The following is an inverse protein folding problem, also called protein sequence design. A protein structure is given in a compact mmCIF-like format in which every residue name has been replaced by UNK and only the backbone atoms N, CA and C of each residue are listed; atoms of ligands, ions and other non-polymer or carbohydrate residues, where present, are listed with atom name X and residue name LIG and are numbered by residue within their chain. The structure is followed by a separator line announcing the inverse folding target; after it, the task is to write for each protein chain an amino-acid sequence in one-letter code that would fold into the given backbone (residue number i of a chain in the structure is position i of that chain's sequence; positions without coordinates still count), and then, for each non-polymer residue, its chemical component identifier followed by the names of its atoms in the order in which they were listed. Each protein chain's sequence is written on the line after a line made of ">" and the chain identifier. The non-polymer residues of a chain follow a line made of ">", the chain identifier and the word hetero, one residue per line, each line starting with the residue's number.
data_IF_634912637333
#
_entry.id   IF_634912637333
#
_cell.length_a   1.000
_cell.length_b   1.000
_cell.length_c   1.000
_cell.angle_alpha   90.00
_cell.angle_beta   90.00
_cell.angle_gamma   90.00
#
_symmetry.space_group_name_H-M   'P 1'
#
loop_
_entity.id
_entity.type
_entity.pdbx_description
1 polymer ?
#
# COMPACT_ATOMS: atom_id res chain seq x y z
N UNK A 1 43.18 -33.62 78.19
CA UNK A 1 42.16 -32.52 78.60
C UNK A 1 42.19 -31.88 77.48
N UNK A 2 40.77 -32.10 77.04
CA UNK A 2 39.44 -30.86 76.93
C UNK A 2 40.29 -29.60 77.05
N UNK A 3 39.74 -29.15 75.47
CA UNK A 3 38.88 -27.90 75.67
C UNK A 3 38.31 -27.84 74.93
N UNK A 4 36.57 -27.91 74.80
CA UNK A 4 36.06 -27.75 74.08
C UNK A 4 35.90 -26.00 73.79
N UNK A 5 34.97 -25.84 72.34
CA UNK A 5 34.27 -24.51 72.28
C UNK A 5 33.59 -25.07 70.40
N UNK A 6 31.95 -25.15 70.65
CA UNK A 6 31.35 -24.89 69.75
C UNK A 6 30.99 -23.62 68.87
N UNK A 7 31.61 -23.26 67.79
CA UNK A 7 30.48 -22.08 67.25
C UNK A 7 29.81 -22.73 66.04
N UNK A 8 28.38 -22.28 66.44
CA UNK A 8 27.48 -22.38 65.97
C UNK A 8 27.39 -20.97 64.81
N UNK A 9 27.61 -21.55 63.47
CA UNK A 9 27.28 -20.21 62.57
C UNK A 9 25.56 -20.84 61.70
N UNK A 10 24.80 -19.79 62.35
CA UNK A 10 24.20 -19.63 61.35
C UNK A 10 24.19 -18.64 60.04
N UNK A 11 24.01 -19.95 59.16
CA UNK A 11 23.90 -19.25 57.66
C UNK A 11 22.67 -18.65 57.91
N UNK A 12 22.60 -17.64 57.26
CA UNK A 12 21.27 -16.71 56.46
C UNK A 12 21.49 -16.76 55.13
N UNK A 13 20.87 -17.80 54.16
CA UNK A 13 20.52 -18.09 53.04
C UNK A 13 20.49 -17.40 52.25
N UNK A 14 20.27 -15.73 52.04
CA UNK A 14 19.25 -14.71 50.96
C UNK A 14 19.18 -15.58 49.59
N UNK A 15 18.38 -16.03 49.52
CA UNK A 15 18.10 -16.88 48.15
C UNK A 15 17.19 -15.78 47.41
N UNK A 16 17.82 -15.15 46.66
CA UNK A 16 17.66 -13.69 45.85
C UNK A 16 17.04 -14.87 44.79
N UNK A 17 15.76 -14.68 44.15
CA UNK A 17 14.50 -14.81 43.58
C UNK A 17 15.44 -14.25 41.85
N UNK A 18 15.95 -15.14 41.73
CA UNK A 18 16.41 -14.64 39.68
C UNK A 18 14.87 -14.94 39.09
N UNK A 19 14.31 -13.29 39.04
CA UNK A 19 13.41 -13.32 37.75
C UNK A 19 13.86 -14.16 36.17
N UNK A 20 12.95 -14.04 35.52
CA UNK A 20 12.89 -14.80 34.34
C UNK A 20 14.01 -14.01 33.17
N UNK A 21 15.35 -14.23 33.29
CA UNK A 21 16.00 -13.37 32.57
C UNK A 21 15.54 -13.45 30.50
N UNK A 22 14.71 -12.41 30.52
CA UNK A 22 14.23 -12.39 29.30
C UNK A 22 15.24 -12.24 28.08
N UNK A 23 15.05 -13.72 27.45
CA UNK A 23 16.32 -13.93 26.59
C UNK A 23 16.67 -13.01 25.24
N UNK A 24 17.72 -12.28 25.92
CA UNK A 24 17.89 -11.30 24.95
C UNK A 24 17.91 -11.32 23.38
N UNK A 25 18.50 -12.41 22.58
CA UNK A 25 18.44 -13.13 21.77
C UNK A 25 16.89 -13.61 20.91
N UNK A 26 15.83 -13.88 22.12
CA UNK A 26 14.49 -14.05 21.48
C UNK A 26 13.50 -12.92 21.23
N UNK A 27 14.12 -11.65 22.50
CA UNK A 27 13.79 -10.12 21.96
C UNK A 27 14.20 -9.36 20.83
N UNK A 28 15.64 -10.22 20.73
CA UNK A 28 15.89 -9.18 19.13
C UNK A 28 15.54 -9.98 17.83
N UNK A 29 15.44 -11.44 18.31
CA UNK A 29 14.72 -11.98 16.85
C UNK A 29 13.06 -12.11 16.98
N UNK A 30 12.36 -11.74 17.69
CA UNK A 30 11.00 -10.66 17.86
C UNK A 30 11.36 -9.93 16.75
N UNK A 31 12.04 -8.75 17.27
CA UNK A 31 12.56 -7.27 17.26
C UNK A 31 12.76 -7.78 15.33
N UNK A 32 13.66 -8.82 15.12
CA UNK A 32 13.56 -8.63 13.72
C UNK A 32 12.74 -9.31 12.87
N UNK A 33 12.08 -10.79 13.55
CA UNK A 33 10.68 -11.10 12.78
C UNK A 33 9.86 -9.48 12.56
N UNK A 34 9.75 -8.81 13.64
CA UNK A 34 8.65 -7.77 13.62
C UNK A 34 8.92 -7.05 12.65
N UNK A 35 9.93 -6.87 12.55
CA UNK A 35 10.59 -5.11 11.78
C UNK A 35 10.81 -5.90 10.25
N UNK A 36 10.88 -7.13 10.01
CA UNK A 36 10.92 -8.22 8.33
C UNK A 36 9.36 -8.12 8.42
N UNK A 37 8.48 -8.41 9.20
CA UNK A 37 6.96 -8.36 8.98
C UNK A 37 6.26 -6.86 8.42
N UNK A 38 7.20 -5.47 8.94
CA UNK A 38 6.41 -4.42 8.95
C UNK A 38 7.14 -3.89 7.18
N UNK A 39 8.10 -4.53 6.80
CA UNK A 39 8.84 -4.49 5.88
C UNK A 39 8.20 -5.12 4.85
N UNK A 40 7.32 -6.11 4.66
CA UNK A 40 7.02 -7.02 3.76
C UNK A 40 5.55 -6.60 3.45
N UNK A 41 4.64 -5.76 4.58
CA UNK A 41 3.32 -5.02 3.81
C UNK A 41 3.58 -3.56 2.98
N UNK A 42 4.23 -3.59 2.88
CA UNK A 42 5.07 -2.15 1.88
C UNK A 42 5.86 -2.74 0.59
N UNK A 43 5.67 -3.76 0.30
CA UNK A 43 6.41 -4.86 -0.77
C UNK A 43 5.54 -5.30 -1.90
N UNK A 44 4.51 -5.39 -1.46
CA UNK A 44 3.27 -5.56 -3.02
C UNK A 44 3.36 -4.90 -3.67
N UNK A 45 3.35 -5.85 -4.83
CA UNK A 45 3.74 -5.55 -6.63
C UNK A 45 2.53 -5.65 -7.16
N UNK A 46 2.23 -5.29 -8.26
CA UNK A 46 1.09 -5.07 -9.15
C UNK A 46 1.82 -5.09 -10.58
N UNK A 47 1.15 -6.07 -11.01
CA UNK A 47 1.40 -6.03 -12.64
C UNK A 47 0.56 -5.34 -13.73
N UNK A 48 0.97 -4.50 -13.33
CA UNK A 48 -0.64 -3.74 -14.38
C UNK A 48 -0.68 -3.69 -15.63
N UNK A 49 0.78 -4.34 -16.57
CA UNK A 49 0.43 -4.94 -17.59
C UNK A 49 -0.38 -5.74 -18.09
N UNK A 50 -0.76 -7.07 -17.08
CA UNK A 50 -1.62 -7.83 -16.68
C UNK A 50 -2.93 -7.26 -17.36
N UNK A 51 -3.54 -5.94 -16.78
CA UNK A 51 -4.76 -5.56 -17.39
C UNK A 51 -4.57 -4.90 -18.65
N UNK A 52 -3.67 -4.61 -19.27
CA UNK A 52 -3.57 -4.48 -20.52
C UNK A 52 -4.54 -4.55 -21.64
N UNK A 53 -5.20 -3.95 -22.67
CA UNK A 53 -6.17 -4.11 -23.46
C UNK A 53 -7.53 -5.22 -23.00
N UNK A 54 -7.68 -4.44 -21.59
CA UNK A 54 -8.26 -5.58 -21.01
C UNK A 54 -10.15 -4.33 -20.22
N UNK A 55 -11.20 -4.35 -20.22
CA UNK A 55 -11.90 -3.37 -19.91
C UNK A 55 -11.85 -3.33 -18.45
N UNK A 56 -11.77 -2.05 -17.71
CA UNK A 56 -11.88 -1.76 -16.36
C UNK A 56 -12.82 -0.91 -16.16
N UNK A 57 -13.76 -0.67 -15.06
CA UNK A 57 -14.63 0.44 -14.59
C UNK A 57 -13.48 1.14 -13.69
N UNK A 58 -13.88 2.55 -13.90
CA UNK A 58 -13.29 3.61 -13.31
C UNK A 58 -14.25 3.51 -11.79
N UNK A 59 -13.28 3.62 -10.90
CA UNK A 59 -13.96 3.31 -9.40
C UNK A 59 -13.91 4.33 -8.49
N UNK A 60 -13.61 5.35 -9.14
CA UNK A 60 -13.15 7.23 -8.28
C UNK A 60 -14.43 7.38 -7.23
N UNK A 61 -15.81 7.13 -7.72
CA UNK A 61 -16.50 7.94 -6.87
C UNK A 61 -16.67 6.37 -5.61
N UNK A 62 -16.68 5.06 -5.60
CA UNK A 62 -16.55 4.27 -4.94
C UNK A 62 -15.09 4.57 -3.46
N UNK A 63 -14.32 4.88 -4.15
CA UNK A 63 -13.16 4.75 -3.34
C UNK A 63 -12.82 6.36 -2.75
N UNK A 64 -13.47 7.68 -3.38
CA UNK A 64 -13.91 9.01 -3.05
C UNK A 64 -14.98 8.58 -1.62
N UNK A 65 -15.77 7.66 -1.82
CA UNK A 65 -17.35 7.99 -0.76
C UNK A 65 -16.85 6.84 0.50
N UNK A 66 -15.61 5.85 0.30
CA UNK A 66 -14.48 5.32 1.24
C UNK A 66 -13.78 6.34 2.03
N UNK A 67 -13.14 6.81 1.22
CA UNK A 67 -12.26 8.03 2.01
C UNK A 67 -13.06 8.67 3.20
N UNK A 68 -13.97 9.87 2.41
CA UNK A 68 -14.99 10.50 2.96
C UNK A 68 -16.04 9.79 4.24
N UNK A 69 -16.21 8.76 4.36
CA UNK A 69 -16.91 7.74 4.91
C UNK A 69 -15.96 7.61 6.16
N UNK A 70 -14.47 7.15 6.21
CA UNK A 70 -13.59 6.63 7.26
C UNK A 70 -13.49 8.46 7.67
N UNK A 71 -13.38 9.60 7.45
CA UNK A 71 -12.76 11.20 7.52
C UNK A 71 -14.01 11.37 8.51
N UNK A 72 -15.33 11.01 8.22
CA UNK A 72 -16.92 11.31 8.82
C UNK A 72 -16.72 10.43 10.44
N UNK A 73 -16.27 8.98 9.84
CA UNK A 73 -16.11 8.17 11.46
C UNK A 73 -15.25 8.45 12.26
N UNK A 74 -13.55 9.06 11.61
CA UNK A 74 -12.43 9.37 12.44
C UNK A 74 -12.87 10.82 13.31
N UNK A 75 -13.65 11.91 12.57
CA UNK A 75 -14.18 12.65 13.32
C UNK A 75 -15.09 12.03 14.42
N UNK A 76 -16.66 11.36 14.02
CA UNK A 76 -17.19 10.93 14.98
C UNK A 76 -16.52 10.00 16.44
N UNK A 77 -15.35 9.56 15.70
CA UNK A 77 -15.03 9.06 17.15
C UNK A 77 -14.15 9.85 18.36
N UNK A 78 -14.36 11.07 18.27
CA UNK A 78 -14.52 12.15 19.70
C UNK A 78 -15.76 12.29 20.33
N UNK A 79 -15.50 12.23 21.28
CA UNK A 79 -16.70 12.53 22.33
C UNK A 79 -17.49 14.40 22.05
N UNK A 80 -18.13 14.64 21.52
CA UNK A 80 -18.45 16.45 21.45
C UNK A 80 -18.36 17.31 22.61
N UNK A 81 -17.87 16.81 24.06
CA UNK A 81 -17.71 17.76 25.02
C UNK A 81 -16.03 18.02 24.83
N UNK A 82 -15.40 17.10 24.17
CA UNK A 82 -13.96 16.35 23.79
C UNK A 82 -13.19 16.35 22.57
N UNK A 83 -13.86 17.78 21.77
CA UNK A 83 -13.13 17.66 20.25
C UNK A 83 -11.52 18.20 20.71
N UNK A 84 -11.07 17.72 19.62
CA UNK A 84 -9.36 17.37 19.59
C UNK A 84 -8.95 19.11 19.28
N UNK A 85 -8.58 20.27 20.16
CA UNK A 85 -7.59 21.57 19.65
C UNK A 85 -7.43 21.55 17.91
N UNK A 86 -6.63 20.30 17.86
CA UNK A 86 -5.64 20.78 16.29
C UNK A 86 -6.45 19.47 15.41
N UNK A 87 -6.16 19.96 14.43
CA UNK A 87 -6.77 19.38 13.24
C UNK A 87 -6.07 17.65 12.82
N UNK A 88 -4.64 18.08 13.09
CA UNK A 88 -3.68 16.52 13.17
C UNK A 88 -4.00 15.17 14.30
N UNK A 89 -4.65 15.66 15.48
CA UNK A 89 -5.44 15.01 16.49
C UNK A 89 -6.25 13.82 15.16
N UNK A 90 -7.37 14.87 14.69
CA UNK A 90 -8.55 13.29 13.99
C UNK A 90 -7.60 13.26 12.47
N UNK A 91 -6.53 13.91 11.92
CA UNK A 91 -5.42 13.03 10.66
C UNK A 91 -5.41 11.78 11.45
N UNK A 92 -4.80 11.57 12.61
CA UNK A 92 -4.26 10.38 13.35
C UNK A 92 -5.44 9.28 13.73
N UNK A 93 -6.60 9.68 14.44
CA UNK A 93 -7.41 8.97 14.04
C UNK A 93 -8.10 8.24 12.82
N UNK A 94 -7.96 8.90 11.56
CA UNK A 94 -8.43 9.15 10.11
C UNK A 94 -7.11 7.71 10.37
N UNK A 95 -6.40 8.06 9.74
CA UNK A 95 -5.39 7.14 9.92
C UNK A 95 -5.07 5.96 10.42
N UNK A 96 -5.48 5.72 11.97
CA UNK A 96 -5.56 4.88 12.15
C UNK A 96 -6.74 3.76 11.64
N UNK A 97 -7.33 4.44 11.42
CA UNK A 97 -9.13 3.77 10.84
C UNK A 97 -8.69 2.88 9.73
N UNK A 98 -7.70 3.46 8.55
CA UNK A 98 -7.64 3.41 6.89
C UNK A 98 -6.42 2.12 7.25
N UNK A 99 -5.99 2.12 8.72
CA UNK A 99 -4.74 0.84 8.80
C UNK A 99 -5.30 -0.73 9.34
N UNK A 100 -4.92 -2.22 8.91
CA UNK A 100 -4.72 -3.09 9.80
C UNK A 100 -3.43 -3.91 9.54
N UNK A 101 -3.12 -4.18 10.89
CA UNK A 101 -2.25 -4.92 10.62
C UNK A 101 -0.59 -5.15 10.42
N UNK A 102 -1.20 -5.77 9.59
CA UNK A 102 0.08 -5.71 8.02
C UNK A 102 -0.28 -5.49 6.82
N UNK A 103 -1.29 -5.09 6.80
CA UNK A 103 -2.53 -4.55 5.68
C UNK A 103 -3.07 -3.36 6.15
N UNK A 104 -3.47 -2.76 4.74
CA UNK A 104 -4.34 -0.94 5.24
C UNK A 104 -5.39 -1.66 4.77
N UNK A 105 -6.12 -0.72 5.40
CA UNK A 105 -7.46 -1.47 5.30
C UNK A 105 -8.52 -1.22 4.22
N UNK A 106 -7.98 -0.18 3.96
CA UNK A 106 -8.61 0.51 2.39
C UNK A 106 -7.81 -0.68 1.04
N UNK A 107 -6.57 -1.00 1.20
CA UNK A 107 -5.98 -2.18 0.35
C UNK A 107 -7.00 -3.01 0.29
N UNK A 108 -7.67 -3.42 1.93
CA UNK A 108 -8.33 -4.89 1.84
C UNK A 108 -9.54 -4.69 1.55
N UNK A 109 -10.46 -3.60 1.56
CA UNK A 109 -11.38 -2.83 1.31
C UNK A 109 -11.01 -3.17 -0.56
N UNK A 110 -10.89 -2.02 -0.77
CA UNK A 110 -10.35 -2.26 -2.64
C UNK A 110 -10.21 -3.88 -3.06
N UNK A 111 -9.98 -4.77 -2.47
CA UNK A 111 -9.54 -5.68 -2.99
C UNK A 111 -11.08 -6.73 -3.06
N UNK A 112 -11.94 -6.39 -2.20
CA UNK A 112 -12.79 -7.24 -1.45
C UNK A 112 -14.92 -6.65 -2.12
N UNK A 113 -14.57 -5.54 -1.95
CA UNK A 113 -15.58 -4.34 -2.50
C UNK A 113 -16.08 -4.36 -3.78
N UNK A 114 -17.55 -5.09 -4.00
CA UNK A 114 -18.34 -5.06 -5.04
C UNK A 114 -18.35 -3.72 -5.83
N UNK A 115 -18.02 -2.91 -5.52
CA UNK A 115 -18.19 -1.49 -5.74
C UNK A 115 -16.98 -1.12 -6.53
N UNK A 116 -15.97 -1.78 -6.47
CA UNK A 116 -14.75 -1.82 -6.98
C UNK A 116 -14.34 -2.63 -8.35
N UNK A 117 -14.67 -1.91 -9.57
CA UNK A 117 -13.71 -3.14 -10.61
C UNK A 117 -12.16 -3.69 -10.30
N UNK A 118 -11.56 -4.65 -10.70
CA UNK A 118 -10.40 -5.12 -10.59
C UNK A 118 -10.18 -6.05 -11.39
N UNK A 119 -8.85 -6.08 -11.49
CA UNK A 119 -7.93 -6.78 -12.38
C UNK A 119 -6.76 -7.41 -11.52
N UNK A 120 -6.78 -8.92 -11.44
CA UNK A 120 -7.69 -9.98 -11.43
C UNK A 120 -9.07 -9.91 -10.37
N UNK A 121 -10.01 -10.37 -10.86
CA UNK A 121 -11.24 -10.57 -10.40
C UNK A 121 -11.57 -12.28 -10.31
N UNK A 122 -12.03 -12.76 -9.24
CA UNK A 122 -12.56 -13.89 -8.73
C UNK A 122 -11.46 -14.77 -8.41
N UNK A 123 -11.55 -16.26 -7.91
CA UNK A 123 -10.06 -16.93 -7.22
C UNK A 123 -9.80 -17.35 -8.67
N UNK A 124 -10.54 -17.84 -10.11
CA UNK A 124 -9.60 -18.58 -10.86
C UNK A 124 -9.00 -17.84 -11.39
N UNK A 125 -8.86 -16.64 -11.99
CA UNK A 125 -8.56 -15.93 -12.71
C UNK A 125 -6.72 -14.90 -11.47
N UNK A 126 -7.12 -15.10 -10.64
CA UNK A 126 -6.25 -14.71 -9.06
C UNK A 126 -5.36 -15.88 -9.34
N UNK A 127 -5.62 -16.94 -9.53
CA UNK A 127 -4.81 -18.34 -9.48
C UNK A 127 -3.84 -18.13 -10.54
N UNK A 128 -4.79 -17.98 -11.80
CA UNK A 128 -4.09 -17.42 -13.23
C UNK A 128 -2.57 -16.18 -13.11
N UNK A 129 -3.37 -15.39 -12.69
CA UNK A 129 -2.38 -14.19 -12.23
C UNK A 129 -0.93 -14.51 -11.33
N UNK A 130 -0.85 -15.17 -10.05
CA UNK A 130 -0.14 -15.54 -9.76
C UNK A 130 1.29 -16.66 -10.43
N UNK A 131 0.71 -17.23 -11.35
CA UNK A 131 1.73 -18.01 -12.30
C UNK A 131 2.41 -17.24 -13.20
N UNK A 132 1.49 -16.41 -13.73
CA UNK A 132 1.75 -15.26 -14.69
C UNK A 132 1.98 -14.00 -14.52
N UNK A 133 2.24 -13.59 -13.56
CA UNK A 133 2.56 -12.17 -13.46
C UNK A 133 4.07 -12.15 -13.76
N UNK A 134 4.50 -10.58 -13.83
CA UNK A 134 5.70 -10.29 -13.35
C UNK A 134 6.30 -10.60 -12.41
N UNK A 135 6.15 -10.77 -11.68
CA UNK A 135 6.48 -10.88 -9.96
C UNK A 135 6.28 -12.49 -9.69
N UNK A 136 5.46 -13.21 -10.47
CA UNK A 136 5.80 -14.62 -10.26
C UNK A 136 7.24 -15.10 -10.22
N UNK A 137 7.40 -16.54 -9.47
CA UNK A 137 8.88 -17.01 -9.31
C UNK A 137 10.02 -15.92 -8.26
N UNK A 138 8.90 -15.24 -7.53
CA UNK A 138 9.65 -14.83 -6.35
C UNK A 138 10.28 -15.99 -5.22
N UNK A 139 11.13 -15.76 -4.38
CA UNK A 139 11.37 -17.06 -3.40
C UNK A 139 10.92 -16.55 -2.03
N UNK A 140 10.54 -15.22 -1.82
CA UNK A 140 9.43 -14.70 -0.62
C UNK A 140 8.38 -14.56 -0.59
N UNK A 141 8.08 -14.15 -2.39
CA UNK A 141 6.42 -13.69 -2.32
C UNK A 141 5.75 -15.22 -3.28
N UNK A 142 6.95 -16.15 -3.87
CA UNK A 142 6.46 -17.36 -4.05
C UNK A 142 6.15 -18.72 -3.17
N UNK A 143 6.24 -18.51 -2.41
CA UNK A 143 5.52 -19.29 -0.96
C UNK A 143 3.96 -19.35 -1.05
N UNK A 144 3.43 -19.05 -1.67
CA UNK A 144 2.27 -19.39 -2.08
C UNK A 144 0.84 -18.97 -1.10
N UNK A 145 1.13 -18.53 -0.10
CA UNK A 145 0.18 -18.41 1.11
C UNK A 145 0.36 -17.01 1.46
N UNK A 146 1.45 -16.06 1.50
CA UNK A 146 1.11 -15.32 2.97
C UNK A 146 1.49 -13.19 2.18
N UNK A 147 1.23 -13.43 0.70
CA UNK A 147 1.20 -12.30 -0.10
C UNK A 147 0.57 -12.22 -1.17
N UNK A 148 -1.02 -11.72 -1.06
CA UNK A 148 -1.44 -11.77 -2.59
C UNK A 148 -0.76 -10.49 -3.65
N UNK A 149 -0.34 -10.63 -4.53
CA UNK A 149 -0.17 -9.65 -5.27
C UNK A 149 -1.69 -9.21 -5.61
N UNK A 150 -1.23 -7.55 -5.34
CA UNK A 150 -2.44 -6.28 -5.61
C UNK A 150 -3.03 -6.22 -6.79
N UNK A 151 -4.42 -6.29 -7.02
CA UNK A 151 -4.98 -6.26 -8.52
C UNK A 151 -4.98 -4.69 -8.79
N UNK A 152 -4.77 -4.72 -9.96
CA UNK A 152 -4.99 -2.99 -11.01
C UNK A 152 -6.68 -2.65 -10.43
N UNK A 153 -6.83 -1.54 -10.19
CA UNK A 153 -7.97 -1.24 -10.64
C UNK A 153 -8.02 0.24 -11.23
N UNK A 154 -8.89 1.32 -11.44
CA UNK A 154 -8.81 2.50 -12.13
C UNK A 154 -9.69 3.89 -11.30
N UNK A 155 -8.43 4.52 -10.95
CA UNK A 155 -9.17 5.40 -10.28
C UNK A 155 -9.12 7.00 -11.10
N UNK A 156 -9.54 7.91 -11.34
CA UNK A 156 -9.12 9.14 -11.64
C UNK A 156 -8.44 8.77 -13.31
N UNK A 157 -9.26 7.77 -14.12
CA UNK A 157 -8.84 7.01 -15.25
C UNK A 157 -7.25 7.03 -15.21
N UNK A 158 -6.58 6.46 -14.11
CA UNK A 158 -5.35 5.82 -13.91
C UNK A 158 -5.38 4.26 -13.64
N UNK A 159 -4.97 3.73 -14.07
CA UNK A 159 -5.06 2.31 -13.26
C UNK A 159 -3.65 1.71 -12.78
N UNK A 160 -4.06 1.68 -11.15
CA UNK A 160 -2.56 1.26 -10.54
C UNK A 160 -3.47 0.28 -9.88
N UNK A 161 -1.74 -0.69 -9.08
CA UNK A 161 -2.29 -1.47 -8.04
C UNK A 161 -3.03 -0.95 -6.76
N UNK A 162 -3.95 -1.43 -6.19
CA UNK A 162 -4.34 -1.37 -5.01
C UNK A 162 -3.68 -0.71 -3.60
N UNK A 163 -2.30 -1.30 -3.81
CA UNK A 163 -0.84 -1.04 -2.82
C UNK A 163 -0.81 0.37 -2.99
N UNK A 164 -1.07 1.36 -3.99
CA UNK A 164 -0.91 2.59 -3.84
C UNK A 164 -1.87 3.29 -3.47
N UNK A 165 -3.06 3.12 -2.79
CA UNK A 165 -3.63 3.36 -1.82
C UNK A 165 -3.13 3.35 -0.90
N UNK A 166 -2.99 2.44 0.10
CA UNK A 166 -2.07 2.07 1.00
C UNK A 166 -0.85 2.52 1.49
N UNK A 167 -0.23 3.61 0.44
CA UNK A 167 1.19 4.19 -0.21
C UNK A 167 0.72 6.00 -0.03
N UNK A 168 -0.51 6.21 -0.20
CA UNK A 168 -1.43 7.15 0.26
C UNK A 168 -1.00 7.52 1.36
N UNK A 169 -1.89 6.54 2.03
CA UNK A 169 -2.37 6.56 3.23
C UNK A 169 -1.02 6.68 4.29
N UNK A 170 -0.70 5.67 4.50
CA UNK A 170 0.37 5.00 5.26
C UNK A 170 1.57 5.76 5.10
N UNK A 171 2.10 5.58 4.07
CA UNK A 171 3.74 5.95 3.68
C UNK A 171 3.71 7.54 3.31
N UNK A 172 2.23 8.27 2.92
CA UNK A 172 2.22 9.71 3.12
C UNK A 172 2.06 10.20 4.17
N UNK A 173 1.88 9.51 5.20
CA UNK A 173 1.48 10.04 6.58
C UNK A 173 3.45 10.17 7.13
N UNK A 174 4.26 9.54 6.46
CA UNK A 174 5.34 9.46 6.91
C UNK A 174 6.24 10.69 6.35
N UNK A 175 5.92 10.52 4.56
CA UNK A 175 6.41 11.94 4.49
C UNK A 175 6.13 13.57 5.10
N UNK A 176 4.64 13.22 5.21
CA UNK A 176 4.25 14.31 6.25
C UNK A 176 4.71 14.72 7.30
N UNK A 177 5.15 14.12 7.96
CA UNK A 177 5.80 14.09 9.46
C UNK A 177 7.21 14.63 9.14
N UNK A 178 7.88 14.16 8.05
CA UNK A 178 9.60 14.13 7.68
C UNK A 178 9.20 15.79 7.00
N UNK A 179 8.32 16.39 6.58
CA UNK A 179 7.99 17.92 5.68
C UNK A 179 7.66 18.21 7.19
N UNK A 180 6.93 18.45 8.21
CA UNK A 180 6.92 18.80 8.63
C UNK A 180 8.32 19.08 10.06
N UNK A 181 9.14 18.31 10.36
CA UNK A 181 10.25 18.05 11.00
C UNK A 181 11.35 19.06 10.45
N UNK A 182 10.93 18.69 8.50
CA UNK A 182 11.81 20.15 7.87
C UNK A 182 11.27 21.27 8.79
N UNK A 183 10.43 22.11 8.52
CA UNK A 183 9.70 23.17 8.92
C UNK A 183 10.22 23.90 10.13
N UNK A 184 9.90 22.99 11.25
CA UNK A 184 10.36 23.21 12.62
C UNK A 184 12.27 23.23 12.30
N UNK A 185 12.91 22.71 11.78
CA UNK A 185 14.09 23.18 11.38
C UNK A 185 14.05 24.78 10.81
N UNK A 186 13.68 24.98 10.21
CA UNK A 186 13.71 26.35 9.65
C UNK A 186 14.34 26.11 8.08
N UNK A 187 13.97 24.71 7.64
CA UNK A 187 14.05 24.73 6.23
C UNK A 187 12.70 25.29 5.40
N UNK A 188 12.97 25.70 4.09
CA UNK A 188 12.35 26.14 3.29
C UNK A 188 10.99 25.30 2.92
N UNK A 189 9.59 25.45 2.66
CA UNK A 189 8.40 24.49 2.02
C UNK A 189 9.31 23.53 1.18
N UNK A 190 10.01 23.88 0.09
CA UNK A 190 10.86 23.09 -0.73
C UNK A 190 11.63 22.25 -0.84
N UNK A 191 12.63 22.11 0.60
CA UNK A 191 13.63 22.08 0.86
C UNK A 191 13.12 20.84 2.15
N UNK A 192 12.34 21.12 2.72
CA UNK A 192 11.29 20.23 3.17
C UNK A 192 10.48 18.99 2.53
N UNK A 193 9.90 19.48 1.09
CA UNK A 193 9.55 18.32 0.37
C UNK A 193 10.58 17.22 0.25
N UNK A 194 11.74 18.01 -0.58
CA UNK A 194 12.39 17.20 -0.94
C UNK A 194 13.08 16.15 0.28
N UNK A 195 13.28 17.05 1.50
CA UNK A 195 13.40 16.05 2.54
C UNK A 195 12.57 14.86 2.36
N UNK A 196 11.12 15.13 2.62
CA UNK A 196 10.51 14.44 2.65
C UNK A 196 10.71 12.94 1.80
N UNK A 197 10.90 13.14 0.37
CA UNK A 197 11.24 12.47 -0.84
C UNK A 197 12.53 11.58 -0.90
N UNK A 198 13.38 12.58 -0.04
CA UNK A 198 14.84 11.98 -0.06
C UNK A 198 14.66 10.84 0.85
N UNK A 199 13.64 11.03 1.68
CA UNK A 199 13.48 9.42 2.95
C UNK A 199 13.19 8.65 2.64
N UNK A 200 11.94 8.83 1.75
CA UNK A 200 11.30 7.53 0.48
C UNK A 200 12.45 7.04 -0.09
N UNK A 201 12.73 7.26 -1.01
CA UNK A 201 13.96 6.92 -1.95
C UNK A 201 15.32 5.83 -1.13
N UNK A 202 15.61 6.29 0.08
CA UNK A 202 16.09 5.66 0.79
C UNK A 202 15.25 4.52 1.69
N UNK A 203 14.31 4.88 1.96
CA UNK A 203 13.70 3.61 2.21
C UNK A 203 13.30 2.65 1.06
N UNK A 204 13.21 2.82 0.09
CA UNK A 204 12.52 2.18 -1.36
C UNK A 204 13.98 1.34 -1.45
N UNK A 205 15.25 1.75 -1.55
CA UNK A 205 15.87 1.67 -1.87
C UNK A 205 17.29 0.76 -0.98
N UNK A 206 16.93 0.58 0.06
CA UNK A 206 17.84 -0.21 1.01
C UNK A 206 16.78 -0.71 1.60
N UNK A 207 15.51 -0.78 2.11
CA UNK A 207 14.93 -2.11 3.40
C UNK A 207 14.03 -2.63 2.40
N UNK A 208 13.29 -1.85 1.48
CA UNK A 208 11.86 -2.43 1.11
C UNK A 208 11.82 -3.18 -0.29
N UNK A 209 12.68 -2.21 -0.98
CA UNK A 209 12.84 -2.47 -2.55
C UNK A 209 14.11 -3.57 -2.74
N UNK A 210 15.39 -3.12 -2.49
CA UNK A 210 16.76 -4.00 -2.96
C UNK A 210 16.51 -5.48 -2.20
N UNK A 211 16.29 -5.41 -0.70
CA UNK A 211 16.44 -6.48 -0.03
C UNK A 211 15.32 -7.74 0.26
N UNK A 212 14.16 -6.83 0.08
CA UNK A 212 12.98 -7.43 -0.18
C UNK A 212 12.61 -8.14 -1.19
N UNK A 213 11.78 -7.37 -2.02
CA UNK A 213 11.51 -8.01 -3.83
C UNK A 213 12.28 -7.41 -4.25
N UNK A 214 13.26 -6.92 -4.50
CA UNK A 214 14.57 -6.41 -5.40
C UNK A 214 13.77 -5.70 -6.80
N UNK A 215 12.76 -5.15 -6.06
CA UNK A 215 11.84 -3.87 -7.03
C UNK A 215 12.52 -2.70 -5.99
N UNK A 216 12.47 -1.30 -6.72
CA UNK A 216 11.97 -0.42 -6.49
C UNK A 216 11.62 0.58 -6.86
N UNK A 217 9.89 0.48 -6.68
CA UNK A 217 8.64 1.40 -7.10
C UNK A 217 8.79 2.94 -6.92
N UNK A 218 9.36 3.56 -8.23
CA UNK A 218 8.54 4.64 -7.91
C UNK A 218 7.65 5.21 -8.32
N UNK A 219 6.70 4.18 -8.83
CA UNK A 219 4.86 4.87 -8.60
C UNK A 219 4.61 4.90 -7.14
N UNK A 220 5.21 3.79 -6.17
CA UNK A 220 5.47 4.35 -4.17
C UNK A 220 5.74 5.29 -3.72
N UNK A 221 6.48 5.94 -4.39
CA UNK A 221 7.43 7.51 -4.09
C UNK A 221 6.25 8.09 -4.72
N UNK A 222 5.83 8.30 -5.59
CA UNK A 222 4.69 9.06 -6.21
C UNK A 222 3.39 8.78 -5.21
N UNK A 223 2.73 7.91 -5.14
CA UNK A 223 1.59 7.49 -4.00
C UNK A 223 1.98 8.04 -2.60
N UNK A 224 3.09 7.96 -2.27
CA UNK A 224 3.75 8.51 -1.47
C UNK A 224 3.64 9.93 -0.74
N UNK A 225 4.19 10.35 -1.96
CA UNK A 225 4.23 12.07 -1.80
C UNK A 225 3.06 12.77 -2.12
N UNK A 226 2.32 11.86 -2.93
CA UNK A 226 1.00 12.39 -2.97
C UNK A 226 -0.02 12.54 -1.56
N UNK A 227 0.01 11.23 -0.86
CA UNK A 227 -0.18 11.12 0.72
C UNK A 227 0.45 12.35 1.35
N UNK A 228 1.52 12.85 1.13
CA UNK A 228 2.01 13.63 2.18
C UNK A 228 0.91 15.55 1.86
N UNK A 229 0.94 15.57 0.52
CA UNK A 229 -0.49 16.78 0.11
C UNK A 229 -1.65 16.21 0.61
N UNK A 230 -2.36 15.10 0.13
CA UNK A 230 -3.45 14.52 0.99
C UNK A 230 -3.39 15.21 2.26
N UNK A 231 -2.38 14.99 3.03
CA UNK A 231 -2.83 15.58 4.85
C UNK A 231 -1.91 16.42 5.09
N UNK A 232 -1.89 17.22 3.75
CA UNK A 232 -1.09 18.75 3.83
C UNK A 232 -2.61 19.64 3.79
N UNK A 233 -3.39 19.04 2.87
CA UNK A 233 -4.83 19.49 2.46
C UNK A 233 -6.07 19.00 3.59
N UNK A 234 -5.82 18.29 4.29
CA UNK A 234 -6.78 17.62 5.12
C UNK A 234 -6.46 19.10 6.27
N UNK A 235 -5.27 19.29 6.66
CA UNK A 235 -4.83 20.34 8.03
C UNK A 235 -4.20 21.64 7.89
N UNK A 236 -3.03 21.48 6.61
CA UNK A 236 -2.42 22.62 6.91
C UNK A 236 -1.87 23.65 5.90
N UNK A 237 -3.15 23.87 4.95
CA UNK A 237 -3.37 24.68 3.76
C UNK A 237 -4.50 26.00 4.28
N UNK A 238 -4.28 26.99 3.48
CA UNK A 238 -5.32 28.03 4.00
C UNK A 238 -6.72 27.26 4.10
N UNK A 239 -7.03 26.78 2.64
CA UNK A 239 -8.34 26.10 3.44
C UNK A 239 -8.61 24.58 3.09
N UNK A 240 -8.36 24.00 4.33
CA UNK A 240 -8.27 22.96 4.26
C UNK A 240 -9.76 21.71 4.56
N UNK A 241 -9.18 20.70 4.28
CA UNK A 241 -10.65 20.06 4.57
C UNK A 241 -11.75 19.29 5.60
N UNK A 242 -10.80 19.70 6.96
CA UNK A 242 -10.86 19.45 8.11
C UNK A 242 -11.15 20.72 8.92
N UNK A 243 -12.49 21.25 8.84
CA UNK A 243 -12.64 22.59 10.13
C UNK A 243 -13.11 22.79 11.32
N UNK A 244 -12.73 23.57 12.05
CA UNK A 244 -13.36 23.47 13.03
C UNK A 244 -14.30 24.37 13.57
N UNK A 245 -15.69 23.72 13.98
CA UNK A 245 -17.10 24.94 13.62
C UNK A 245 -16.75 24.86 15.02
N UNK A 246 -18.42 25.22 15.83
CA UNK A 246 -19.13 25.65 16.93
C UNK A 246 -19.39 24.06 17.37
N UNK A 247 -20.21 22.91 16.51
CA UNK A 247 -20.24 21.85 17.11
C UNK A 247 -18.97 21.06 16.63
N UNK A 248 -18.00 21.08 16.56
CA UNK A 248 -16.87 20.06 16.37
C UNK A 248 -15.98 20.32 15.12
N UNK A 249 -15.25 19.03 14.31
CA UNK A 249 -14.80 19.01 13.22
C UNK A 249 -15.79 18.83 12.48
N UNK A 250 -15.51 19.38 11.53
CA UNK A 250 -16.14 19.23 10.19
C UNK A 250 -15.51 18.89 8.67
N UNK A 251 -16.37 17.83 8.10
CA UNK A 251 -15.47 17.80 6.31
C UNK A 251 -16.18 19.40 5.31
N UNK A 252 -15.37 20.51 5.53
CA UNK A 252 -15.38 21.53 4.77
C UNK A 252 -15.53 21.52 3.09
N UNK A 253 -14.79 20.15 2.69
CA UNK A 253 -15.26 19.77 1.15
C UNK A 253 -14.93 18.51 1.47
N UNK A 254 -15.37 17.66 0.60
CA UNK A 254 -14.78 16.11 0.27
C UNK A 254 -13.66 15.82 -0.40
N UNK A 255 -13.05 14.49 0.21
CA UNK A 255 -11.84 14.34 -0.74
C UNK A 255 -12.15 13.49 -2.02
N UNK A 256 -11.21 14.09 -2.86
CA UNK A 256 -11.62 13.98 -4.05
C UNK A 256 -10.38 13.23 -4.85
N UNK A 257 -9.74 11.83 -4.88
CA UNK A 257 -9.38 11.84 -5.34
C UNK A 257 -8.49 11.86 -6.54
N UNK A 258 -9.05 12.38 -7.42
CA UNK A 258 -8.78 13.46 -8.58
C UNK A 258 -7.58 14.19 -8.35
N UNK A 259 -7.75 14.83 -7.13
CA UNK A 259 -6.56 15.80 -6.88
C UNK A 259 -5.43 15.18 -6.78
N UNK A 260 -5.27 14.06 -6.19
CA UNK A 260 -3.74 13.17 -5.86
C UNK A 260 -3.39 12.43 -6.80
N UNK A 261 -3.85 11.79 -7.87
CA UNK A 261 -3.88 10.06 -8.92
C UNK A 261 -3.43 10.89 -10.04
N UNK A 262 -2.19 10.44 -10.11
CA UNK A 262 -1.57 11.15 -11.68
C UNK A 262 -1.25 9.64 -12.57
N UNK A 263 -1.08 9.63 -13.82
CA UNK A 263 -0.23 8.51 -14.40
C UNK A 263 0.74 8.06 -13.95
N UNK A 264 1.68 8.74 -13.01
CA UNK A 264 2.94 8.19 -12.39
C UNK A 264 2.84 7.20 -11.64
N UNK A 265 1.49 6.75 -10.86
CA UNK A 265 1.02 5.84 -10.23
C UNK A 265 1.14 4.39 -11.12
N UNK A 266 0.53 4.27 -12.02
CA UNK A 266 1.48 3.30 -12.61
C UNK A 266 2.54 2.67 -13.75
N UNK A 267 2.77 1.29 -13.12
CA UNK A 267 4.14 0.68 -13.36
C UNK A 267 4.26 0.20 -14.82
N UNK A 268 3.49 0.64 -15.40
CA UNK A 268 3.09 0.19 -16.92
C UNK A 268 3.66 1.48 -17.74
N UNK A 269 3.77 2.47 -16.62
CA UNK A 269 3.94 4.00 -17.20
C UNK A 269 4.83 4.46 -16.90
N UNK A 270 5.23 4.19 -15.62
CA UNK A 270 6.46 5.30 -14.74
C UNK A 270 7.05 3.54 -14.35
N UNK A 271 8.03 3.15 -15.51
CA UNK A 271 9.08 1.90 -14.67
C UNK A 271 9.79 1.84 -13.45
N UNK A 272 9.21 0.84 -12.49
CA UNK A 272 10.14 0.64 -11.44
C UNK A 272 11.58 0.24 -12.07
N UNK A 273 12.60 0.12 -11.12
CA UNK A 273 13.92 -0.03 -10.72
C UNK A 273 14.46 -1.48 -10.27
N UNK A 274 14.76 -2.38 -11.33
CA UNK A 274 15.06 -3.52 -10.66
C UNK A 274 16.20 -4.24 -10.47
N UNK A 275 16.60 -5.14 -9.64
CA UNK A 275 18.10 -5.65 -9.22
C UNK A 275 18.18 -6.25 -10.13
N UNK A 276 19.44 -6.92 -10.67
CA UNK A 276 19.91 -7.59 -11.52
C UNK A 276 19.73 -9.09 -11.60
N UNK A 277 19.05 -9.48 -10.43
CA UNK A 277 18.42 -11.15 -10.32
C UNK A 277 17.21 -10.61 -10.57
N UNK A 278 16.61 -10.26 -10.14
CA UNK A 278 15.05 -9.46 -10.70
C UNK A 278 14.99 -9.34 -11.67
N UNK A 279 15.48 -8.51 -12.29
CA UNK A 279 15.38 -8.49 -13.92
C UNK A 279 15.34 -9.69 -14.97
N UNK A 280 17.03 -10.76 -14.77
CA UNK A 280 16.40 -11.09 -15.09
C UNK A 280 14.76 -12.59 -15.44
N UNK A 281 14.50 -12.46 -14.00
CA UNK A 281 13.02 -12.98 -14.12
C UNK A 281 11.99 -12.33 -14.89
N UNK A 282 11.62 -10.88 -14.45
CA UNK A 282 10.80 -9.91 -14.73
C UNK A 282 10.97 -9.90 -16.35
N UNK A 283 11.87 -9.25 -16.58
CA UNK A 283 12.24 -9.31 -18.33
C UNK A 283 11.60 -10.15 -19.53
N UNK A 284 11.52 -11.57 -19.15
CA UNK A 284 10.84 -12.79 -20.05
C UNK A 284 9.43 -12.50 -19.98
N UNK A 285 8.53 -12.28 -18.88
CA UNK A 285 7.30 -12.23 -18.80
C UNK A 285 7.23 -10.93 -18.87
N UNK A 286 7.49 -9.68 -19.25
CA UNK A 286 7.60 -8.22 -20.21
C UNK A 286 7.59 -8.39 -21.25
N UNK A 287 7.99 -9.45 -22.07
CA UNK A 287 8.31 -9.79 -23.49
C UNK A 287 7.34 -10.31 -23.85
N UNK A 288 6.31 -10.61 -23.33
CA UNK A 288 5.01 -11.53 -23.16
C UNK A 288 4.02 -10.62 -23.34
N UNK A 289 4.55 -9.12 -23.06
CA UNK A 289 3.23 -7.92 -23.45
C UNK A 289 3.29 -7.44 -24.43
N UNK A 290 4.75 -7.38 -25.29
CA UNK A 290 4.68 -6.55 -26.53
C UNK A 290 3.94 -6.42 -27.47
N UNK A 291 3.10 -7.54 -27.45
CA UNK A 291 1.92 -7.46 -28.64
C UNK A 291 1.10 -6.29 -28.17
N UNK A 292 0.85 -6.06 -26.99
CA UNK A 292 -0.42 -5.28 -26.21
C UNK A 292 0.13 -3.89 -26.37
N UNK A 293 1.27 -3.66 -26.36
CA UNK A 293 2.10 -2.00 -27.39
C UNK A 293 0.90 -1.19 -28.23
N UNK A 294 0.56 -2.18 -29.33
CA UNK A 294 -0.21 -2.17 -30.34
C UNK A 294 -1.96 -2.10 -30.54
N UNK A 295 -2.46 -2.92 -28.93
CA UNK A 295 -3.77 -2.22 -28.59
C UNK A 295 -4.25 -0.78 -28.91
N UNK A 296 -5.42 -0.87 -29.49
CA UNK A 296 -5.97 0.71 -29.60
C UNK A 296 -6.02 1.48 -28.28
N UNK A 297 -6.84 0.60 -26.98
CA UNK A 297 -6.77 0.76 -26.00
C UNK A 297 -6.13 1.00 -25.12
N UNK A 298 -4.71 0.14 -25.52
CA UNK A 298 -2.83 1.01 -24.43
C UNK A 298 -3.21 1.62 -24.91
N UNK A 299 -2.67 1.98 -26.63
CA UNK A 299 -2.52 3.61 -27.46
C UNK A 299 -3.27 4.41 -26.65
N UNK A 300 -4.39 4.17 -26.76
CA UNK A 300 -5.35 5.64 -26.36
C UNK A 300 -5.29 5.89 -24.41
N UNK A 301 -5.12 4.85 -23.59
CA UNK A 301 -5.02 5.15 -22.16
C UNK A 301 -3.34 5.57 -21.97
N UNK A 302 -2.08 5.43 -22.86
CA UNK A 302 -0.98 5.92 -22.75
C UNK A 302 -1.01 7.75 -23.39
N UNK A 303 -1.23 8.02 -24.70
CA UNK A 303 -1.96 8.93 -24.68
C UNK A 303 -2.59 9.74 -23.94
N UNK A 304 -3.73 9.59 -23.17
CA UNK A 304 -4.19 10.58 -21.84
C UNK A 304 -3.24 10.36 -20.86
N UNK A 305 -2.66 9.50 -20.72
CA UNK A 305 -2.13 9.71 -19.48
C UNK A 305 -0.23 11.28 -19.46
N UNK A 306 -0.11 10.88 -21.01
CA UNK A 306 1.04 11.68 -21.67
C UNK A 306 0.56 13.02 -21.52
N UNK A 307 -0.65 13.28 -21.67
CA UNK A 307 -1.96 14.70 -21.84
C UNK A 307 -2.06 14.69 -20.54
N UNK A 308 -2.07 14.05 -19.30
CA UNK A 308 -2.31 13.80 -17.72
C UNK A 308 -0.72 14.62 -16.61
N UNK A 309 0.14 14.10 -17.60
CA UNK A 309 1.02 14.15 -17.10
C UNK A 309 1.94 15.16 -17.04
N UNK A 310 1.79 15.98 -15.35
CA UNK A 310 2.78 17.31 -14.84
C UNK A 310 3.87 17.11 -14.57
N UNK A 311 4.55 16.40 -14.47
CA UNK A 311 5.75 16.19 -13.81
C UNK A 311 5.21 15.88 -12.37
N UNK A 312 6.65 15.55 -11.70
CA UNK A 312 6.45 15.59 -10.24
C UNK A 312 8.06 15.72 -9.53
N UNK A 313 8.24 16.57 -8.66
CA UNK A 313 9.33 16.40 -7.67
C UNK A 313 10.31 15.02 -7.59
N UNK A 314 9.15 14.02 -7.42
CA UNK A 314 9.64 12.35 -7.35
C UNK A 314 10.20 12.47 -8.51
N UNK A 315 10.04 12.37 -10.33
CA UNK A 315 10.55 12.57 -11.07
C UNK A 315 12.16 13.52 -11.29
N UNK A 316 11.83 14.23 -10.68
CA UNK A 316 13.03 15.29 -10.85
C UNK A 316 13.79 14.65 -9.77
N UNK A 317 13.86 14.61 -9.14
CA UNK A 317 14.89 13.78 -7.71
C UNK A 317 15.50 12.52 -8.44
N UNK A 318 14.56 11.63 -8.98
CA UNK A 318 14.92 10.62 -9.79
C UNK A 318 15.72 11.21 -10.97
N UNK A 319 15.70 11.61 -11.65
CA UNK A 319 16.18 12.22 -12.70
C UNK A 319 17.51 12.76 -12.65
N UNK A 320 18.02 13.43 -11.44
CA UNK A 320 18.72 14.29 -10.98
C UNK A 320 19.79 12.74 -10.49
N UNK A 321 19.42 11.98 -9.30
CA UNK A 321 19.93 10.78 -9.46
C UNK A 321 20.39 9.89 -10.33
N UNK A 322 19.76 9.73 -11.52
CA UNK A 322 20.19 8.99 -12.65
C UNK A 322 21.68 10.18 -13.37
N UNK A 323 21.22 11.13 -13.45
CA UNK A 323 22.39 12.12 -14.38
C UNK A 323 23.46 12.08 -13.30
N UNK A 324 23.41 11.90 -11.86
CA UNK A 324 24.74 11.43 -10.84
C UNK A 324 25.38 10.35 -10.72
N UNK A 325 24.55 9.47 -11.57
CA UNK A 325 25.12 7.73 -11.73
C UNK A 325 24.64 7.12 -10.56
N UNK A 326 23.95 7.54 -9.84
CA UNK A 326 23.93 6.71 -8.25
C UNK A 326 22.53 5.79 -8.45
N UNK A 327 21.67 6.12 -9.27
CA UNK A 327 20.83 5.09 -9.67
C UNK A 327 20.76 4.61 -11.18
N UNK A 328 20.30 3.43 -11.72
CA UNK A 328 20.01 3.01 -13.13
C UNK A 328 19.14 4.24 -13.61
N UNK A 329 18.96 4.29 -15.11
CA UNK A 329 17.63 4.99 -15.30
C UNK A 329 16.55 4.10 -15.41
N UNK A 330 15.52 4.20 -15.07
CA UNK A 330 14.15 3.56 -15.10
C UNK A 330 13.87 3.21 -16.65
N UNK A 331 13.99 3.99 -17.37
CA UNK A 331 13.54 3.86 -19.07
C UNK A 331 14.03 2.47 -19.77
N UNK A 332 15.17 2.20 -19.03
CA UNK A 332 16.01 0.90 -19.45
C UNK A 332 14.99 -0.50 -18.82
N UNK A 333 13.81 -0.24 -18.29
CA UNK A 333 12.93 -1.46 -17.83
C UNK A 333 11.67 -1.17 -17.91
N UNK A 334 11.75 0.00 -19.35
CA UNK A 334 10.18 0.10 -19.99
C UNK A 334 9.84 -1.46 -20.78
N UNK A 335 8.82 -1.54 -20.73
CA UNK A 335 8.00 -2.29 -21.77
C UNK A 335 8.89 -1.57 -23.36
N UNK A 336 8.80 -0.22 -23.55
CA UNK A 336 9.61 0.20 -25.49
C UNK A 336 10.62 -0.51 -25.05
N UNK A 337 11.89 -0.20 -23.83
CA UNK A 337 13.23 -0.94 -24.30
C UNK A 337 12.97 -2.23 -24.62
N UNK A 338 12.05 -2.81 -23.60
CA UNK A 338 12.26 -4.51 -24.09
C UNK A 338 11.41 -4.81 -25.02
N UNK A 339 10.75 -4.20 -25.78
CA UNK A 339 10.21 -4.33 -27.19
C UNK A 339 10.73 -4.25 -28.54
N UNK A 340 11.91 -3.17 -28.16
CA UNK A 340 12.18 -2.30 -29.07
C UNK A 340 14.26 -3.41 -29.43
N UNK A 341 14.09 -4.56 -28.61
CA UNK A 341 15.16 -5.28 -28.58
C UNK A 341 14.85 -6.00 -29.85
N UNK A 342 16.09 -6.68 -30.45
CA UNK A 342 15.66 -7.49 -31.44
C UNK A 342 15.78 -9.10 -31.20
N UNK A 343 14.57 -9.42 -31.29
CA UNK A 343 14.29 -11.06 -30.54
C UNK A 343 14.02 -11.63 -31.98
N UNK A 344 15.31 -12.54 -32.06
CA UNK A 344 15.10 -13.90 -33.11
C UNK A 344 14.31 -14.62 -33.05
N UNK A 345 13.76 -14.79 -32.02
CA UNK A 345 12.32 -16.07 -31.58
C UNK A 345 10.92 -15.54 -32.03
N UNK A 346 10.88 -14.26 -31.99
CA UNK A 346 9.12 -13.49 -32.21
C UNK A 346 8.76 -14.04 -33.42
N UNK A 347 9.17 -14.63 -34.81
CA UNK A 347 8.89 -15.03 -35.58
C UNK A 347 7.50 -16.15 -35.75
N UNK A 348 6.40 -15.69 -35.34
CA UNK A 348 5.49 -16.90 -35.50
C UNK A 348 4.32 -17.37 -34.37
N UNK A 349 4.64 -16.38 -33.50
CA UNK A 349 3.13 -16.20 -32.04
C UNK A 349 1.52 -15.94 -32.52
N UNK A 350 1.07 -16.99 -32.61
CA UNK A 350 -0.31 -16.64 -33.03
C UNK A 350 -1.02 -15.57 -32.14
N UNK A 351 -1.58 -14.36 -32.83
CA UNK A 351 -2.45 -13.09 -32.42
C UNK A 351 -3.51 -13.83 -31.87
N UNK A 352 -3.56 -13.44 -30.65
CA UNK A 352 -5.31 -13.36 -29.74
C UNK A 352 -5.92 -12.34 -29.91
N UNK A 353 -7.39 -12.54 -30.42
CA UNK A 353 -7.90 -11.54 -30.93
C UNK A 353 -9.26 -12.57 -30.07
N UNK A 354 -10.17 -11.53 -28.73
CA UNK A 354 -10.66 -11.60 -28.84
C UNK A 354 -11.51 -10.66 -27.79
N UNK A 355 -12.81 -10.35 -28.77
CA UNK A 355 -14.40 -9.54 -28.26
C UNK A 355 -14.57 -9.32 -26.85
N UNK A 356 -14.70 -8.06 -26.26
CA UNK A 356 -15.68 -8.10 -25.51
C UNK A 356 -16.44 -6.97 -24.94
N UNK A 357 -17.97 -6.74 -25.40
CA UNK A 357 -18.99 -6.13 -24.81
C UNK A 357 -18.99 -5.56 -23.99
N UNK A 358 -18.66 -4.10 -23.60
CA UNK A 358 -18.83 -3.02 -22.77
C UNK A 358 -20.25 -2.61 -22.21
N UNK A 359 -20.74 -3.05 -21.26
CA UNK A 359 -21.95 -2.48 -20.35
C UNK A 359 -21.23 -1.74 -19.17
N UNK A 360 -21.52 -0.17 -19.46
CA UNK A 360 -21.41 0.57 -18.47
C UNK A 360 -22.56 1.41 -17.73
N UNK A 361 -22.45 1.28 -16.52
CA UNK A 361 -23.78 1.26 -15.57
C UNK A 361 -23.01 2.72 -15.06
N UNK A 362 -23.56 3.73 -15.23
CA UNK A 362 -23.36 5.02 -14.30
C UNK A 362 -24.09 4.99 -12.96
N UNK A 363 -23.66 4.89 -11.80
CA UNK A 363 -24.28 5.40 -10.75
C UNK A 363 -24.36 6.60 -10.23
N UNK A 364 -25.18 7.52 -9.83
CA UNK A 364 -25.03 8.54 -9.10
C UNK A 364 -24.34 8.40 -7.56
N UNK A 365 -23.36 9.77 -7.26
CA UNK A 365 -22.59 9.59 -6.43
C UNK A 365 -23.31 9.59 -4.65
N UNK A 366 -24.27 9.91 -5.04
CA UNK A 366 -25.19 9.70 -3.62
C UNK A 366 -25.31 8.35 -3.51
N UNK A 367 -26.43 7.84 -4.69
CA UNK A 367 -26.37 6.02 -4.78
C UNK A 367 -25.15 5.16 -4.37
N UNK A 368 -23.94 5.75 -4.73
CA UNK A 368 -22.37 5.02 -4.30
C UNK A 368 -22.17 5.47 -2.90
N UNK A 369 -22.50 6.58 -2.80
CA UNK A 369 -22.56 6.88 -1.23
C UNK A 369 -22.91 5.89 0.24
N UNK A 370 -24.27 5.79 -0.45
CA UNK A 370 -25.11 4.69 0.42
C UNK A 370 -24.91 3.52 0.22
N UNK A 371 -24.46 2.83 -0.62
CA UNK A 371 -23.92 1.37 -0.80
C UNK A 371 -22.61 0.90 -0.40
N UNK A 372 -21.75 1.91 -0.18
CA UNK A 372 -20.79 1.93 0.13
C UNK A 372 -20.80 1.96 1.84
N UNK A 373 -21.63 2.57 2.22
CA UNK A 373 -21.94 2.45 4.00
C UNK A 373 -22.66 1.24 4.50
N UNK A 374 -23.68 0.99 3.19
CA UNK A 374 -24.23 -0.58 4.24
C UNK A 374 -23.71 -1.64 3.28
N UNK A 375 -22.74 -1.76 2.56
CA UNK A 375 -21.53 -2.69 2.45
C UNK A 375 -20.60 -2.78 3.71
N UNK A 376 -20.10 -1.81 4.38
CA UNK A 376 -19.16 -1.38 5.70
C UNK A 376 -20.24 -1.89 6.56
N UNK A 377 -21.44 -1.21 6.78
CA UNK A 377 -22.14 -1.97 8.40
C UNK A 377 -22.16 -3.53 8.32
N UNK A 378 -22.96 -4.37 7.28
CA UNK A 378 -22.34 -5.54 7.03
C UNK A 378 -21.04 -6.64 7.11
N UNK A 379 -20.51 -6.06 6.71
CA UNK A 379 -18.72 -6.19 7.31
C UNK A 379 -18.60 -6.20 8.59
N UNK A 380 -19.37 -5.21 9.46
CA UNK A 380 -18.81 -4.73 10.91
C UNK A 380 -19.86 -5.84 11.27
N UNK A 381 -20.85 -5.77 10.96
CA UNK A 381 -21.84 -6.93 11.63
C UNK A 381 -21.49 -8.41 11.83
N UNK A 382 -20.61 -8.78 10.79
CA UNK A 382 -20.06 -10.13 10.60
C UNK A 382 -18.78 -10.05 11.35
N UNK A 383 -17.89 -8.83 11.21
CA UNK A 383 -16.46 -8.90 12.28
C UNK A 383 -17.32 -8.98 13.68
N UNK A 384 -18.18 -8.52 14.54
CA UNK A 384 -18.53 -8.82 15.65
C UNK A 384 -19.31 -9.69 15.97
N UNK A 385 -20.24 -10.43 15.05
CA UNK A 385 -20.87 -11.86 15.04
C UNK A 385 -19.25 -13.13 15.58
N UNK A 386 -18.08 -12.77 14.56
CA UNK A 386 -17.33 -13.55 14.58
C UNK A 386 -16.51 -13.60 16.02
N UNK A 387 -16.13 -11.99 16.43
CA UNK A 387 -15.55 -11.76 17.55
C UNK A 387 -16.33 -12.13 19.05
N UNK A 388 -17.18 -12.40 19.25
CA UNK A 388 -18.05 -13.49 20.07
C UNK A 388 -17.73 -14.70 20.06
N UNK A 389 -17.33 -14.90 19.12
CA UNK A 389 -17.13 -16.96 19.16
C UNK A 389 -15.27 -16.79 19.02
N UNK A 390 -14.90 -16.10 19.48
CA UNK A 390 -13.12 -15.93 19.55
C UNK A 390 -12.24 -16.18 18.43
N UNK A 391 -12.91 -15.75 17.47
CA UNK A 391 -12.56 -16.16 16.49
C UNK A 391 -11.84 -14.61 15.61
N UNK A 392 -10.16 -14.87 15.94
CA UNK A 392 -9.45 -13.62 15.40
C UNK A 392 -9.53 -14.19 13.89
N UNK A 393 -9.73 -12.92 13.12
CA UNK A 393 -10.24 -12.86 11.73
C UNK A 393 -8.86 -13.52 10.97
N UNK A 394 -9.13 -14.60 10.63
CA UNK A 394 -7.91 -14.33 9.12
C UNK A 394 -8.68 -13.60 7.43
N UNK A 395 -7.63 -13.17 7.43
CA UNK A 395 -7.98 -12.18 6.10
C UNK A 395 -8.26 -13.26 5.16
N UNK A 396 -9.51 -12.98 4.30
CA UNK A 396 -10.00 -13.71 3.13
C UNK A 396 -9.59 -13.13 2.33
N UNK A 397 -8.19 -13.26 1.65
CA UNK A 397 -8.27 -13.44 0.47
C UNK A 397 -8.73 -14.59 0.39
N UNK A 398 -9.22 -15.07 -0.92
CA UNK A 398 -10.34 -15.75 -1.30
C UNK A 398 -8.82 -17.21 -1.62
N UNK A 399 -8.24 -17.32 -0.72
CA UNK A 399 -7.61 -18.40 -0.73
C UNK A 399 -7.50 -19.29 0.31
N UNK A 400 -7.90 -20.50 0.32
CA UNK A 400 -8.00 -21.54 1.65
C UNK A 400 -7.24 -21.29 2.94
N UNK A 401 -7.45 -20.38 3.92
CA UNK A 401 -7.12 -20.07 5.03
C UNK A 401 -7.70 -20.90 5.82
N UNK A 402 -7.09 -22.13 6.24
CA UNK A 402 -7.35 -23.05 7.20
C UNK A 402 -8.05 -21.74 8.81
N UNK A 403 -8.80 -21.89 9.31
CA UNK A 403 -9.53 -21.21 10.69
C UNK A 403 -9.04 -21.71 11.62
N UNK A 404 -7.86 -21.81 12.46
CA UNK A 404 -7.52 -22.44 13.98
C UNK A 404 -8.51 -21.82 14.82
N UNK A 405 -9.40 -22.73 14.93
CA UNK A 405 -10.39 -22.54 15.93
C UNK A 405 -9.97 -22.69 17.52
N UNK A 406 -9.06 -22.11 18.50
CA UNK A 406 -8.70 -22.57 20.02
C UNK A 406 -9.61 -22.07 20.54
N UNK A 407 -10.58 -23.60 21.19
CA UNK A 407 -11.26 -23.59 22.39
C UNK A 407 -11.00 -24.00 23.45
N UNK A 408 -10.89 -22.67 24.30
CA UNK A 408 -10.53 -22.95 25.42
C UNK A 408 -11.97 -23.52 26.70
N UNK A 409 -11.24 -24.61 26.93
CA UNK A 409 -12.01 -25.28 28.06
C UNK A 409 -12.49 -24.50 29.39
N UNK A 410 -13.61 -24.42 29.04
CA UNK A 410 -14.24 -23.51 30.62
C UNK A 410 -14.12 -24.61 31.78
N UNK A 411 -13.62 -24.38 32.63
CA UNK A 411 -13.66 -24.24 34.45
C UNK A 411 -14.43 -23.55 35.36
#
# INVERSE_FOLDING_TARGET
>A
PVDAQGVVRSGTGSGAVRGPELNTRLVVSLAGCMALCIGFASALETDQYYAWGRPLADSTDAVNARFNLELERAIASFPADRQPENCRKVAVAYRKRMRFLLLHEIQVWAWNSEWVDRIPNGADEQREYRRTNLYSNHPLLDTGTWMPYTPTLEVAGVRFGTDKLAHLVSSGWTYYGEYRKGLKKGETPEDAERRAVNRGITEESLILGKLASGVTSIPDLEANYAGMHFYLDLCDVDDPILKLGAAGWFISRPVDLRDYVTPRWDESYQPPLYTKGRWRKVKPVLETYCDRLADPQVVEMRRRYREMDRGSLVGDMVAERVAEGKIQDPAQFSIEAVCSEPDPSREGAPKIADRIEIVSSQADDATVMEKVVAEDEDRRRFALGLAGLHITYPLVASASIAVMVTTQPST
#
